data_IF_442642629434
#
_entry.id   IF_442642629434
#
_cell.length_a   1.000
_cell.length_b   1.000
_cell.length_c   1.000
_cell.angle_alpha   90.00
_cell.angle_beta   90.00
_cell.angle_gamma   90.00
#
_symmetry.space_group_name_H-M   'P 1'
#
loop_
_entity.id
_entity.type
_entity.pdbx_description
1 polymer ?
#
# COMPACT_ATOMS: atom_id res chain seq x y z
N UNK A 1 1.15 -19.60 -9.99
CA UNK A 1 1.85 -19.14 -9.25
C UNK A 1 3.07 -18.22 -9.12
N UNK A 2 3.10 -16.78 -8.62
CA UNK A 2 4.03 -16.10 -8.64
C UNK A 2 5.20 -16.43 -8.73
N UNK A 3 6.50 -15.98 -9.20
CA UNK A 3 8.20 -16.34 -8.38
C UNK A 3 8.59 -15.79 -7.12
N UNK A 4 7.71 -15.12 -6.43
CA UNK A 4 7.98 -14.93 -5.03
C UNK A 4 7.05 -15.45 -3.82
N UNK A 5 6.30 -16.76 -4.18
CA UNK A 5 5.65 -17.59 -3.55
C UNK A 5 6.57 -19.03 -3.32
N UNK A 6 7.01 -19.38 -4.40
CA UNK A 6 7.86 -20.67 -4.14
C UNK A 6 8.74 -21.08 -3.12
N UNK A 7 9.30 -19.96 -2.79
CA UNK A 7 10.79 -19.98 -1.39
C UNK A 7 10.60 -18.92 -0.28
N UNK A 8 10.15 -19.58 0.92
CA UNK A 8 10.52 -19.12 2.04
C UNK A 8 11.30 -17.55 2.06
N UNK A 9 11.65 -16.56 3.14
CA UNK A 9 12.51 -16.00 3.24
C UNK A 9 13.74 -16.26 3.73
N UNK A 10 13.92 -17.47 4.79
CA UNK A 10 14.77 -17.86 5.53
C UNK A 10 15.94 -18.62 4.43
N UNK A 11 14.57 -19.37 4.10
CA UNK A 11 15.48 -20.25 3.17
C UNK A 11 16.13 -19.37 1.71
N UNK A 12 15.76 -18.50 0.84
CA UNK A 12 16.90 -17.94 0.18
C UNK A 12 17.57 -17.10 1.13
N UNK A 13 17.81 -17.26 2.20
CA UNK A 13 18.85 -16.38 2.99
C UNK A 13 20.04 -17.25 3.02
N UNK A 14 19.82 -18.43 3.01
CA UNK A 14 20.47 -19.83 3.19
C UNK A 14 21.09 -20.03 2.16
N UNK A 15 20.43 -20.27 0.77
CA UNK A 15 20.43 -20.66 -0.54
C UNK A 15 22.01 -19.57 -1.04
N UNK A 16 21.51 -18.15 -0.89
CA UNK A 16 22.39 -17.18 -0.98
C UNK A 16 23.31 -17.19 -0.11
N UNK A 17 23.99 -16.98 0.43
CA UNK A 17 24.87 -17.91 2.04
C UNK A 17 25.94 -18.86 1.16
N UNK A 18 25.03 -20.28 0.81
CA UNK A 18 25.92 -21.43 -0.12
C UNK A 18 26.40 -20.72 -0.75
N UNK A 19 25.55 -19.89 -1.95
CA UNK A 19 26.06 -19.58 -2.85
C UNK A 19 27.54 -18.92 -2.70
N UNK A 20 27.38 -18.04 -2.08
CA UNK A 20 28.82 -16.80 -1.74
C UNK A 20 29.68 -17.96 -1.19
N UNK A 21 29.60 -18.93 -0.62
CA UNK A 21 30.46 -19.48 -0.26
C UNK A 21 31.32 -20.08 -1.73
N UNK A 22 30.80 -19.96 -2.48
CA UNK A 22 31.13 -20.94 -4.27
C UNK A 22 30.47 -22.35 -4.13
N UNK A 23 29.24 -22.62 -3.49
CA UNK A 23 28.71 -23.52 -3.99
C UNK A 23 27.74 -24.01 -5.37
N UNK A 24 28.25 -24.98 -6.47
CA UNK A 24 26.95 -24.72 -7.58
C UNK A 24 25.76 -24.79 -7.29
N UNK A 25 25.25 -24.34 -8.04
CA UNK A 25 23.15 -24.27 -8.42
C UNK A 25 23.13 -26.50 -7.94
N UNK A 26 23.90 -26.61 -8.52
CA UNK A 26 23.25 -28.14 -8.36
C UNK A 26 23.33 -29.15 -7.04
N UNK A 27 25.06 -28.71 -6.34
CA UNK A 27 25.60 -28.63 -4.80
C UNK A 27 24.60 -28.18 -4.07
N UNK A 28 23.89 -27.57 -4.22
CA UNK A 28 22.75 -26.61 -3.47
C UNK A 28 21.65 -27.19 -3.49
N UNK A 29 20.90 -27.23 -4.82
CA UNK A 29 19.54 -28.11 -4.69
C UNK A 29 20.24 -29.46 -4.22
N UNK A 30 21.22 -30.36 -4.43
CA UNK A 30 21.17 -31.95 -3.83
C UNK A 30 20.88 -31.42 -2.32
N UNK A 31 21.81 -30.99 -1.78
CA UNK A 31 22.27 -30.57 -0.17
C UNK A 31 20.98 -30.07 0.39
N UNK A 32 20.17 -28.89 -0.17
CA UNK A 32 18.98 -28.73 0.56
C UNK A 32 17.35 -29.36 0.16
N UNK A 33 17.93 -30.40 -0.68
CA UNK A 33 16.60 -31.48 -1.48
C UNK A 33 15.54 -30.68 -2.34
N UNK A 34 16.20 -29.69 -2.64
CA UNK A 34 15.16 -28.60 -3.69
C UNK A 34 15.57 -28.54 -5.08
N UNK A 35 14.13 -28.49 -5.94
CA UNK A 35 14.90 -28.72 -7.97
C UNK A 35 15.87 -27.40 -7.63
N UNK A 36 17.22 -27.87 -8.59
CA UNK A 36 18.00 -26.43 -9.75
C UNK A 36 16.84 -25.65 -9.70
N UNK A 37 16.09 -25.29 -10.66
CA UNK A 37 15.25 -24.07 -10.68
C UNK A 37 14.49 -23.46 -9.88
N UNK A 38 14.53 -23.78 -8.67
CA UNK A 38 13.79 -22.96 -7.60
C UNK A 38 14.97 -22.67 -6.38
N UNK A 39 16.28 -23.05 -6.55
CA UNK A 39 17.61 -22.64 -6.54
C UNK A 39 18.42 -21.36 -6.98
N UNK A 40 18.09 -21.28 -8.36
CA UNK A 40 17.93 -20.59 -9.51
C UNK A 40 17.55 -19.33 -9.21
N UNK A 41 16.05 -19.40 -9.12
CA UNK A 41 14.89 -18.14 -8.68
C UNK A 41 15.29 -17.51 -7.61
N UNK A 42 15.76 -18.08 -6.19
CA UNK A 42 15.77 -17.99 -5.17
C UNK A 42 17.09 -17.08 -5.18
N UNK A 43 18.44 -17.32 -6.31
CA UNK A 43 19.18 -16.58 -5.97
C UNK A 43 18.98 -15.74 -6.86
N UNK A 44 18.19 -15.37 -7.84
CA UNK A 44 18.50 -14.27 -9.20
C UNK A 44 17.22 -13.33 -8.11
N UNK A 45 15.64 -13.92 -7.26
CA UNK A 45 15.38 -13.19 -6.68
C UNK A 45 15.58 -11.83 -5.93
N UNK A 46 14.74 -10.52 -6.77
CA UNK A 46 14.70 -9.36 -6.02
C UNK A 46 13.39 -8.70 -5.55
N UNK A 47 13.55 -8.10 -4.30
CA UNK A 47 12.11 -7.80 -3.61
C UNK A 47 12.00 -6.65 -4.73
N UNK A 48 11.05 -6.86 -5.10
CA UNK A 48 9.71 -5.28 -5.83
C UNK A 48 8.86 -5.31 -5.23
N UNK A 49 8.30 -3.94 -5.27
CA UNK A 49 7.35 -3.68 -4.10
C UNK A 49 6.26 -4.13 -5.44
N UNK A 50 4.98 -4.62 -5.01
CA UNK A 50 3.88 -4.83 -5.39
C UNK A 50 3.01 -3.72 -6.15
N UNK A 51 3.15 -4.09 -7.42
CA UNK A 51 2.31 -2.87 -8.13
C UNK A 51 1.56 -3.34 -8.88
N UNK A 52 0.75 -4.56 -8.60
CA UNK A 52 -0.64 -4.95 -8.50
C UNK A 52 -1.72 -4.30 -7.98
N UNK A 53 -2.90 -4.29 -8.85
CA UNK A 53 -4.26 -3.59 -8.38
C UNK A 53 -4.99 -3.19 -9.25
N UNK A 54 -5.48 -2.59 -9.34
CA UNK A 54 -6.13 -1.31 -10.03
C UNK A 54 -5.76 -0.12 -9.46
N UNK A 55 -5.62 0.98 -10.52
CA UNK A 55 -5.12 2.28 -10.17
C UNK A 55 -6.34 2.74 -9.40
N UNK A 56 -5.93 3.86 -8.66
CA UNK A 56 -6.48 4.95 -7.97
C UNK A 56 -7.46 5.86 -8.60
N UNK A 57 -9.03 6.13 -8.24
CA UNK A 57 -9.79 6.80 -9.42
C UNK A 57 -9.36 8.25 -9.10
N UNK A 58 -8.25 8.54 -8.08
CA UNK A 58 -7.59 9.89 -8.30
C UNK A 58 -6.46 10.05 -8.62
N UNK A 59 -6.17 11.17 -9.17
CA UNK A 59 -4.66 10.89 -9.48
C UNK A 59 -3.90 11.73 -8.32
N UNK A 60 -2.36 11.10 -8.38
CA UNK A 60 -1.62 11.64 -7.59
C UNK A 60 -1.55 13.65 -8.01
N UNK A 61 -1.53 14.23 -9.19
CA UNK A 61 -1.54 15.12 -9.23
C UNK A 61 -2.73 16.13 -8.43
N UNK A 62 -4.15 15.24 -8.68
CA UNK A 62 -5.12 16.15 -7.79
C UNK A 62 -5.28 15.36 -6.45
N UNK A 63 -4.76 14.76 -6.35
CA UNK A 63 -3.73 14.39 -4.51
C UNK A 63 -3.43 15.52 -4.15
N UNK A 64 -2.32 16.22 -4.20
CA UNK A 64 -1.22 17.02 -4.24
C UNK A 64 -2.38 18.51 -3.93
N UNK A 65 -2.72 18.77 -4.60
CA UNK A 65 -3.62 20.28 -4.62
C UNK A 65 -5.42 20.06 -3.82
N UNK A 66 -5.38 18.71 -3.29
CA UNK A 66 -6.80 18.45 -2.26
C UNK A 66 -5.97 18.54 -1.53
N UNK A 67 -4.54 18.02 -0.96
CA UNK A 67 -3.77 17.76 0.49
C UNK A 67 -3.49 19.30 0.75
N UNK A 68 -2.78 20.52 0.15
CA UNK A 68 -2.75 21.94 -0.02
C UNK A 68 -4.04 22.37 0.66
N UNK A 69 -5.05 22.44 0.13
CA UNK A 69 -6.59 22.50 0.35
C UNK A 69 -6.60 22.74 1.26
N UNK A 70 -6.57 21.27 2.20
CA UNK A 70 -6.91 20.57 3.55
C UNK A 70 -5.84 21.09 4.17
N UNK A 71 -5.10 21.44 4.18
CA UNK A 71 -4.38 22.22 5.20
C UNK A 71 -4.61 23.40 5.70
N UNK A 72 -5.52 24.34 3.97
CA UNK A 72 -6.53 25.79 4.73
C UNK A 72 -7.52 25.17 5.49
N UNK A 73 -8.20 24.60 4.65
CA UNK A 73 -9.70 24.36 5.56
C UNK A 73 -9.61 22.59 5.83
N UNK A 74 -9.42 22.30 7.10
CA UNK A 74 -9.07 20.92 7.61
C UNK A 74 -10.08 20.51 7.89
N UNK A 75 -11.44 21.29 7.48
CA UNK A 75 -12.89 21.12 8.13
C UNK A 75 -13.52 20.66 6.83
N UNK A 76 -13.14 20.51 5.20
CA UNK A 76 -14.13 20.53 4.57
C UNK A 76 -14.96 19.01 4.65
N UNK A 77 -15.78 19.21 4.21
CA UNK A 77 -16.59 17.91 4.36
C UNK A 77 -16.44 17.24 2.75
N UNK A 78 -16.81 16.05 2.22
CA UNK A 78 -16.67 14.99 1.65
C UNK A 78 -17.12 15.65 0.10
N UNK A 79 -18.90 15.70 0.63
CA UNK A 79 -19.41 16.67 -0.89
C UNK A 79 -19.03 18.10 -1.29
N UNK A 80 -18.53 18.52 0.05
CA UNK A 80 -17.89 20.02 -0.62
C UNK A 80 -16.61 19.89 -1.35
N UNK A 81 -15.78 18.75 -1.07
CA UNK A 81 -14.37 18.81 -1.77
C UNK A 81 -14.94 18.36 -3.07
N UNK A 82 -15.81 17.16 -3.03
CA UNK A 82 -16.44 17.02 -4.37
C UNK A 82 -16.73 18.10 -5.31
N UNK A 83 -17.59 19.46 -4.85
CA UNK A 83 -17.93 20.41 -5.30
C UNK A 83 -16.74 21.10 -6.08
N UNK A 84 -16.26 21.50 -5.10
CA UNK A 84 -14.97 22.49 -4.85
C UNK A 84 -14.22 21.80 -6.41
N UNK A 85 -13.82 20.80 -6.24
CA UNK A 85 -12.83 19.77 -7.36
C UNK A 85 -13.20 19.33 -8.29
N UNK A 86 -14.69 19.83 -8.68
CA UNK A 86 -15.24 18.84 -9.31
C UNK A 86 -15.37 17.79 -10.24
N UNK A 87 -15.28 16.75 -8.98
CA UNK A 87 -14.86 15.43 -8.91
C UNK A 87 -15.83 14.33 -9.49
N UNK A 88 -15.68 13.70 -11.03
CA UNK A 88 -16.21 12.80 -11.37
C UNK A 88 -16.46 11.35 -10.62
N UNK A 89 -16.20 11.31 -9.19
CA UNK A 89 -15.85 10.51 -7.79
C UNK A 89 -17.23 10.49 -7.01
N UNK A 90 -17.46 9.15 -6.59
CA UNK A 90 -18.51 9.38 -5.30
C UNK A 90 -18.23 9.97 -4.16
N UNK A 91 -18.45 10.49 -3.57
CA UNK A 91 -18.56 11.13 -1.69
C UNK A 91 -17.64 9.92 -1.13
N UNK A 92 -18.10 8.90 -1.17
CA UNK A 92 -17.73 7.84 -0.73
C UNK A 92 -16.04 7.25 -0.88
N UNK A 93 -15.71 7.54 -1.97
CA UNK A 93 -14.57 7.48 -2.29
C UNK A 93 -13.71 8.94 -1.90
N UNK A 94 -13.97 9.86 -2.32
CA UNK A 94 -13.84 11.13 -1.25
C UNK A 94 -12.94 10.78 0.25
N UNK A 95 -14.13 10.33 0.91
CA UNK A 95 -14.25 9.43 2.33
C UNK A 95 -13.36 8.21 2.61
N UNK A 96 -13.31 7.54 2.13
CA UNK A 96 -12.32 6.88 1.71
C UNK A 96 -10.72 7.31 1.81
N UNK A 97 -10.65 8.41 0.79
CA UNK A 97 -9.29 8.42 0.64
C UNK A 97 -8.81 9.61 1.52
N UNK A 98 -9.24 10.33 2.10
CA UNK A 98 -9.59 10.94 3.86
C UNK A 98 -9.07 9.90 4.66
N UNK A 99 -9.85 9.20 4.97
CA UNK A 99 -9.59 8.03 6.33
C UNK A 99 -8.05 7.59 6.13
N UNK A 100 -8.06 7.27 4.53
CA UNK A 100 -6.88 6.22 4.66
C UNK A 100 -5.35 7.15 4.53
N UNK A 101 -5.33 9.13 4.20
CA UNK A 101 -4.60 9.64 4.35
C UNK A 101 -4.27 10.16 6.51
N UNK A 102 -5.50 9.79 7.06
CA UNK A 102 -5.27 9.95 8.28
C UNK A 102 -6.17 11.93 8.22
N UNK A 103 -6.86 12.13 7.92
CA UNK A 103 -7.44 13.39 8.15
C UNK A 103 -8.86 13.34 8.21
N UNK A 104 -9.53 14.37 8.64
CA UNK A 104 -10.77 14.44 9.20
C UNK A 104 -11.70 14.67 7.84
N UNK A 105 -12.76 13.36 8.13
CA UNK A 105 -13.70 12.90 6.95
C UNK A 105 -15.03 13.50 7.08
N UNK A 106 -15.33 13.83 8.35
CA UNK A 106 -16.49 14.37 8.77
C UNK A 106 -16.34 16.03 9.75
N UNK A 107 -17.01 17.03 9.37
CA UNK A 107 -17.45 17.98 10.40
C UNK A 107 -17.82 17.60 11.80
N UNK A 108 -17.29 17.66 13.14
CA UNK A 108 -18.04 18.08 13.96
C UNK A 108 -19.53 18.13 13.90
N UNK A 109 -20.73 17.39 14.75
CA UNK A 109 -22.08 18.24 14.67
C UNK A 109 -22.08 19.45 15.67
N UNK A 110 -22.74 20.45 15.24
CA UNK A 110 -23.23 21.35 15.83
C UNK A 110 -23.46 21.09 16.54
N UNK A 111 -23.91 20.46 17.98
CA UNK A 111 -25.09 19.80 18.78
C UNK A 111 -25.02 21.25 19.93
N UNK A 112 -25.73 21.93 20.30
CA UNK A 112 -26.29 22.39 21.33
C UNK A 112 -25.32 21.67 22.22
N UNK A 113 -24.92 22.29 23.56
CA UNK A 113 -24.87 21.35 24.62
C UNK A 113 -26.36 21.73 25.67
N UNK A 114 -26.74 20.94 26.04
CA UNK A 114 -27.71 20.62 26.34
C UNK A 114 -27.28 21.09 28.10
N UNK A 115 -27.10 22.16 28.09
CA UNK A 115 -26.74 22.13 29.79
C UNK A 115 -28.64 21.52 30.52
N UNK A 116 -27.93 20.35 31.31
CA UNK A 116 -29.07 19.96 32.23
C UNK A 116 -29.58 21.09 32.68
N UNK A 117 -30.54 21.32 32.45
CA UNK A 117 -31.41 21.97 33.46
C UNK A 117 -31.63 21.36 34.30
N UNK A 118 -31.59 21.74 35.56
CA UNK A 118 -31.80 21.47 37.14
C UNK A 118 -33.47 20.91 37.39
#
# INVERSE_FOLDING_TARGET
MGRGQHCRAELRKQIKHLHNQGFSYRKIAETLNYSKRMVENAIKYKPQKETRGRKSKISPTLERNRMRFLKKDPFSSSSELKKIFSLDVDTSTIRKWLINKNLKAKRPRKVPFLSNQM
#
